data_IF_938742370405
#
_entry.id   IF_938742370405
#
_cell.length_a   1.000
_cell.length_b   1.000
_cell.length_c   1.000
_cell.angle_alpha   90.00
_cell.angle_beta   90.00
_cell.angle_gamma   90.00
#
_symmetry.space_group_name_H-M   'P 1'
#
loop_
_entity.id
_entity.type
_entity.pdbx_description
1 polymer ?
#
# COMPACT_ATOMS: atom_id res chain seq x y z
N UNK A 1 16.65 -9.62 8.59
CA UNK A 1 16.07 -8.99 7.62
C UNK A 1 14.16 -8.03 7.95
N UNK A 2 14.28 -7.19 7.49
CA UNK A 2 13.49 -5.85 7.67
C UNK A 2 13.08 -5.61 6.44
N UNK A 3 11.23 -5.60 6.73
CA UNK A 3 10.23 -5.80 5.22
C UNK A 3 9.67 -5.06 5.58
N UNK A 4 9.09 -3.81 4.83
CA UNK A 4 8.07 -2.88 5.21
C UNK A 4 6.81 -3.81 4.51
N UNK A 5 6.06 -3.39 4.66
CA UNK A 5 4.23 -4.03 4.46
C UNK A 5 3.30 -3.04 4.21
N UNK A 6 3.18 -2.16 2.90
CA UNK A 6 2.23 -1.11 2.43
C UNK A 6 0.96 -2.00 1.57
N UNK A 7 0.45 -2.12 2.47
CA UNK A 7 -0.93 -2.61 2.20
C UNK A 7 -1.90 -1.32 1.59
N UNK A 8 -2.75 -1.70 -0.09
CA UNK A 8 -3.73 -0.74 -0.28
C UNK A 8 -4.72 -1.23 -1.04
N UNK A 9 -5.58 -0.41 -1.61
CA UNK A 9 -6.75 -0.72 -2.53
C UNK A 9 -5.84 -0.63 -3.86
N UNK A 10 -4.72 0.17 -4.07
CA UNK A 10 -3.87 0.86 -5.10
C UNK A 10 -5.06 0.72 -6.74
N UNK A 11 -6.17 1.26 -6.12
CA UNK A 11 -7.06 1.45 -7.40
C UNK A 11 -6.99 2.93 -8.16
N UNK A 12 -6.08 3.54 -8.67
CA UNK A 12 -5.01 2.96 -9.25
C UNK A 12 -4.28 3.08 -8.15
N UNK A 13 -2.92 2.44 -8.16
CA UNK A 13 -1.62 2.92 -7.81
C UNK A 13 -0.88 4.19 -8.26
N UNK A 14 -0.31 4.75 -7.51
CA UNK A 14 0.18 6.29 -8.05
C UNK A 14 1.46 6.62 -7.34
N UNK A 15 2.33 7.97 -8.11
CA UNK A 15 3.38 8.50 -7.31
C UNK A 15 3.43 8.93 -5.76
N UNK A 16 2.36 9.41 -5.42
CA UNK A 16 2.22 9.18 -3.67
C UNK A 16 2.57 8.18 -2.78
N UNK A 17 1.61 7.18 -3.40
CA UNK A 17 2.09 5.54 -3.08
C UNK A 17 3.83 5.25 -2.70
N UNK A 18 4.59 5.48 -4.36
CA UNK A 18 5.85 5.47 -4.52
C UNK A 18 7.15 6.08 -3.73
N UNK A 19 6.56 7.33 -3.80
CA UNK A 19 7.13 8.12 -2.82
C UNK A 19 7.18 8.34 -1.55
N UNK A 20 6.11 7.56 -0.58
CA UNK A 20 5.53 7.34 0.80
C UNK A 20 6.39 6.22 1.12
N UNK A 21 6.56 5.21 -0.08
CA UNK A 21 7.38 3.62 0.83
C UNK A 21 8.64 4.01 0.32
N UNK A 22 9.33 4.78 -0.83
CA UNK A 22 10.99 5.10 -0.80
C UNK A 22 11.11 5.88 0.54
N UNK A 23 10.64 6.79 1.22
CA UNK A 23 10.87 7.90 2.21
C UNK A 23 11.02 6.86 3.68
N UNK A 24 9.44 5.82 3.57
CA UNK A 24 9.41 4.75 4.82
C UNK A 24 10.66 3.84 4.54
N UNK A 25 11.12 3.53 3.37
CA UNK A 25 12.28 2.86 2.95
C UNK A 25 13.77 3.50 3.50
N UNK A 26 13.92 4.49 3.58
CA UNK A 26 15.35 5.46 3.70
C UNK A 26 14.86 5.41 5.02
N UNK A 27 13.85 5.79 5.96
CA UNK A 27 14.32 6.69 6.83
C UNK A 27 14.27 5.28 8.10
N UNK A 28 13.36 4.32 8.00
CA UNK A 28 12.95 2.96 8.69
C UNK A 28 14.46 1.89 8.59
N UNK A 29 15.43 2.10 7.19
CA UNK A 29 16.45 1.25 6.80
C UNK A 29 15.89 -0.29 6.25
N UNK A 30 14.75 -0.50 5.83
CA UNK A 30 14.51 -1.47 5.41
C UNK A 30 15.15 -2.13 4.25
N UNK A 31 14.89 -3.37 4.39
CA UNK A 31 15.81 -4.41 3.19
C UNK A 31 15.09 -4.58 2.15
N UNK A 32 13.80 -4.20 2.13
CA UNK A 32 12.44 -4.08 1.09
C UNK A 32 11.29 -3.75 1.14
N UNK A 33 10.67 -3.32 0.52
CA UNK A 33 8.98 -3.19 0.73
C UNK A 33 7.95 -4.27 -0.19
N UNK A 34 7.04 -4.07 0.37
CA UNK A 34 6.07 -5.34 -0.30
C UNK A 34 4.88 -4.18 -0.57
N UNK A 35 4.53 -3.80 -2.01
CA UNK A 35 3.31 -3.44 -1.79
C UNK A 35 1.93 -4.98 -1.96
N UNK A 36 0.80 -4.59 -1.11
CA UNK A 36 0.48 -5.88 -0.91
C UNK A 36 -0.97 -5.08 -1.45
N UNK A 37 -2.04 -5.47 -2.69
CA UNK A 37 -2.87 -5.06 -3.08
C UNK A 37 -4.15 -6.03 -2.68
N UNK A 38 -4.62 -5.57 -1.83
CA UNK A 38 -5.59 -5.93 -1.15
C UNK A 38 -6.92 -6.63 -2.37
N UNK A 39 -6.90 -7.62 -1.87
CA UNK A 39 -8.51 -8.80 -2.68
C UNK A 39 -9.86 -7.77 -2.74
N UNK A 40 -10.29 -8.14 -1.66
CA UNK A 40 -11.10 -7.22 -1.02
C UNK A 40 -11.39 -6.49 0.42
N UNK A 41 -11.82 -4.91 0.54
CA UNK A 41 -11.27 -4.49 1.30
C UNK A 41 -12.70 -4.60 2.41
N UNK A 42 -12.62 -4.26 3.88
CA UNK A 42 -13.88 -4.73 4.35
C UNK A 42 -14.55 -3.41 4.57
N UNK A 43 -13.75 -2.32 4.28
CA UNK A 43 -14.09 -0.81 5.10
C UNK A 43 -14.49 0.45 3.59
N UNK A 44 -14.54 -0.47 2.66
CA UNK A 44 -14.51 0.13 1.46
C UNK A 44 -14.97 -0.59 0.04
N UNK A 45 -16.02 0.37 -0.10
CA UNK A 45 -17.71 -0.41 -1.15
C UNK A 45 -17.01 0.20 -2.61
N UNK A 46 -16.07 0.67 -2.61
CA UNK A 46 -16.28 1.60 -3.95
C UNK A 46 -14.81 0.90 -4.99
N UNK A 47 -14.69 -0.20 -5.23
CA UNK A 47 -13.23 -0.70 -5.89
C UNK A 47 -13.50 -0.97 -7.19
N UNK A 48 -12.98 -0.10 -7.75
CA UNK A 48 -13.85 0.16 -9.54
C UNK A 48 -12.51 -1.17 -10.63
N UNK A 49 -11.11 -1.23 -10.14
CA UNK A 49 -10.60 -1.78 -11.22
C UNK A 49 -10.71 -3.36 -10.07
N UNK A 50 -10.72 -4.42 -10.74
CA UNK A 50 -10.22 -5.86 -10.79
C UNK A 50 -9.14 -6.11 -9.47
N UNK A 51 -8.98 -6.87 -8.37
CA UNK A 51 -7.75 -7.11 -7.82
C UNK A 51 -6.68 -7.66 -9.05
N UNK A 52 -7.02 -8.50 -10.22
CA UNK A 52 -6.13 -8.91 -11.06
C UNK A 52 -5.29 -7.30 -12.00
N UNK A 53 -6.15 -6.73 -12.29
CA UNK A 53 -5.58 -5.19 -12.63
C UNK A 53 -5.48 -3.82 -11.63
N UNK A 54 -5.42 -4.35 -10.16
CA UNK A 54 -4.49 -3.63 -9.27
C UNK A 54 -3.31 -4.15 -9.13
N UNK A 55 -3.24 -5.56 -9.62
CA UNK A 55 -1.78 -6.19 -8.83
C UNK A 55 -0.75 -5.89 -10.16
N UNK A 56 -1.18 -6.02 -11.40
CA UNK A 56 -0.90 -5.48 -12.40
C UNK A 56 -0.23 -3.95 -13.01
N UNK A 57 -1.37 -3.24 -12.14
CA UNK A 57 -1.16 -1.73 -11.87
C UNK A 57 0.39 -1.92 -11.02
N UNK A 58 0.71 -2.08 -9.86
CA UNK A 58 1.30 -2.41 -8.52
C UNK A 58 2.36 -2.99 -9.09
N UNK A 59 3.04 -3.93 -9.86
CA UNK A 59 3.21 -4.38 -10.39
C UNK A 59 4.62 -3.67 -11.73
N UNK A 60 3.90 -2.87 -12.17
CA UNK A 60 4.43 -1.71 -13.63
C UNK A 60 4.55 -0.60 -12.18
N UNK A 61 4.33 -0.50 -11.08
CA UNK A 61 4.76 0.96 -10.04
C UNK A 61 6.15 0.62 -9.78
N UNK A 62 6.32 -0.46 -9.32
CA UNK A 62 7.22 -1.03 -8.87
C UNK A 62 8.62 -1.84 -9.84
N UNK A 63 8.29 -1.68 -11.08
CA UNK A 63 9.34 -2.40 -12.27
C UNK A 63 10.62 -1.92 -12.00
N UNK A 64 11.89 -2.29 -11.99
CA UNK A 64 12.88 -1.90 -12.04
C UNK A 64 13.62 -1.04 -10.97
N UNK A 65 12.81 -1.62 -9.61
CA UNK A 65 13.53 -0.74 -8.43
C UNK A 65 13.71 -2.00 -7.20
N UNK A 66 14.63 -2.28 -7.43
CA UNK A 66 15.04 -3.53 -6.03
C UNK A 66 14.65 -3.55 -5.00
N UNK A 67 14.42 -2.24 -4.27
CA UNK A 67 13.70 -2.24 -3.64
C UNK A 67 11.89 -2.58 -3.11
N UNK A 68 11.70 -2.41 -3.79
CA UNK A 68 10.34 -2.70 -3.71
C UNK A 68 9.95 -3.92 -4.85
N UNK A 69 8.81 -4.77 -3.57
CA UNK A 69 8.22 -6.22 -4.79
C UNK A 69 6.49 -5.70 -4.88
N UNK A 70 5.97 -6.09 -5.71
CA UNK A 70 4.31 -6.09 -5.64
C UNK A 70 4.06 -7.40 -4.89
N UNK A 71 3.35 -8.33 -4.52
CA UNK A 71 3.11 -9.37 -3.65
C UNK A 71 1.48 -10.02 -3.35
N UNK A 72 1.46 -10.44 -4.26
CA UNK A 72 -0.14 -10.98 -4.76
C UNK A 72 -1.34 -11.59 -3.50
N UNK A 73 -0.36 -11.58 -2.16
CA UNK A 73 -1.00 -13.08 -1.14
C UNK A 73 -1.65 -12.26 -1.12
N UNK A 74 -2.59 -11.32 -0.95
CA UNK A 74 -4.30 -11.08 -0.83
C UNK A 74 -5.01 -11.55 -1.53
N UNK A 75 -4.41 -11.36 -2.82
CA UNK A 75 -5.05 -11.37 -4.16
C UNK A 75 -5.43 -13.54 -4.53
N UNK A 76 -4.44 -13.72 -4.57
CA UNK A 76 -4.23 -15.39 -3.90
C UNK A 76 -4.86 -16.01 -2.89
N UNK A 77 -4.98 -15.41 -1.81
CA UNK A 77 -5.75 -15.80 -0.86
C UNK A 77 -7.35 -15.64 -0.88
N UNK A 78 -7.70 -14.42 -1.94
CA UNK A 78 -8.64 -14.10 -2.30
C UNK A 78 -10.02 -13.65 -0.49
N UNK A 79 -11.18 -13.40 -1.15
CA UNK A 79 -11.99 -13.05 -0.54
C UNK A 79 -11.90 -11.44 0.27
N UNK A 80 -12.15 -11.21 1.50
CA UNK A 80 -11.75 -10.54 1.80
C UNK A 80 -10.05 -10.14 2.77
N UNK A 81 -10.02 -9.00 2.85
CA UNK A 81 -8.41 -8.65 3.03
C UNK A 81 -8.37 -8.35 4.73
N UNK A 82 -7.81 -9.18 5.47
CA UNK A 82 -7.21 -9.00 6.93
C UNK A 82 -5.95 -8.55 6.91
N UNK A 83 -5.51 -7.67 7.72
CA UNK A 83 -3.73 -7.83 7.79
C UNK A 83 -3.24 -8.56 8.40
N UNK A 84 -3.89 -9.29 9.66
CA UNK A 84 -3.71 -10.14 10.67
C UNK A 84 -3.09 -11.22 9.69
N UNK A 85 -4.31 -11.92 8.59
CA UNK A 85 -3.92 -12.52 8.14
C UNK A 85 -2.62 -12.56 7.15
N UNK A 86 -2.98 -11.65 6.61
CA UNK A 86 -1.65 -11.21 5.40
C UNK A 86 0.08 -11.21 6.86
N UNK A 87 -0.23 -10.59 7.68
CA UNK A 87 0.76 -10.53 8.17
C UNK A 87 1.33 -12.04 8.73
N UNK A 88 0.58 -13.18 9.41
CA UNK A 88 0.70 -14.61 9.58
C UNK A 88 0.90 -15.70 8.84
N UNK A 89 0.36 -15.08 7.02
CA UNK A 89 0.79 -15.98 6.50
C UNK A 89 2.52 -15.24 5.93
N UNK A 90 2.99 -14.17 5.75
CA UNK A 90 3.98 -13.88 6.02
C UNK A 90 4.99 -14.27 6.66
N UNK A 91 5.07 -14.52 7.78
CA UNK A 91 5.55 -15.03 8.76
C UNK A 91 5.84 -16.41 8.79
N UNK A 92 4.89 -17.28 8.21
CA UNK A 92 5.08 -18.47 8.22
C UNK A 92 5.82 -18.66 6.41
N UNK A 93 5.78 -17.83 5.69
CA UNK A 93 6.58 -17.98 4.49
C UNK A 93 8.31 -17.37 4.47
N UNK A 94 8.69 -17.22 6.06
CA UNK A 94 9.96 -16.72 5.88
C UNK A 94 10.43 -17.39 7.35
N UNK A 95 9.89 -17.85 8.13
CA UNK A 95 9.86 -18.61 9.38
C UNK A 95 11.33 -19.24 9.01
N UNK A 96 11.78 -19.82 8.26
CA UNK A 96 13.32 -20.63 8.13
C UNK A 96 14.31 -19.30 7.84
N UNK A 97 14.24 -18.16 7.19
CA UNK A 97 15.10 -17.39 6.65
C UNK A 97 15.84 -16.64 7.98
N UNK A 98 15.58 -17.42 9.37
CA UNK A 98 16.34 -15.81 10.67
C UNK A 98 15.51 -15.32 10.92
N UNK A 99 16.12 -13.91 11.59
CA UNK A 99 15.38 -13.21 11.98
C UNK A 99 14.50 -12.02 11.05
N UNK A 100 13.38 -12.16 11.22
CA UNK A 100 12.61 -11.67 10.69
C UNK A 100 11.77 -10.11 11.22
N UNK A 101 11.80 -8.93 10.66
CA UNK A 101 11.38 -7.95 11.27
C UNK A 101 9.98 -7.42 10.49
N UNK A 102 8.93 -7.74 10.57
CA UNK A 102 7.68 -6.42 9.62
C UNK A 102 7.37 -5.76 10.18
N UNK A 103 7.24 -4.36 9.19
CA UNK A 103 7.00 -3.36 9.29
C UNK A 103 5.94 -2.73 8.96
N UNK A 104 4.78 -2.87 9.59
CA UNK A 104 3.68 -2.46 8.59
C UNK A 104 3.39 -0.92 8.71
N UNK A 105 3.53 -0.48 6.79
CA UNK A 105 3.42 0.94 6.80
C UNK A 105 1.69 1.38 6.74
N UNK A 106 1.28 2.32 7.33
CA UNK A 106 -0.38 2.61 7.68
C UNK A 106 -0.26 4.33 7.33
N UNK A 107 -1.31 4.75 6.35
CA UNK A 107 -1.37 5.93 6.21
C UNK A 107 -2.09 6.36 7.34
N UNK A 108 -2.52 7.49 7.25
CA UNK A 108 -3.05 8.26 8.69
C UNK A 108 -4.38 7.65 8.82
N UNK A 109 -5.12 7.79 7.72
CA UNK A 109 -6.71 7.73 7.66
C UNK A 109 -6.96 6.48 8.08
N UNK A 110 -6.35 4.98 7.99
CA UNK A 110 -6.18 3.87 8.15
C UNK A 110 -5.82 4.27 9.42
N UNK A 111 -4.79 4.13 9.93
CA UNK A 111 -4.56 4.58 11.25
C UNK A 111 -5.22 4.72 11.99
N UNK A 112 -5.96 5.79 11.65
CA UNK A 112 -7.14 6.06 12.62
C UNK A 112 -8.61 5.12 12.76
N UNK A 113 -8.33 3.93 12.24
CA UNK A 113 -9.10 2.89 11.80
C UNK A 113 -8.80 1.69 12.63
N UNK A 114 -7.33 1.12 13.10
CA UNK A 114 -6.74 0.39 13.46
C UNK A 114 -7.23 -0.49 14.71
N UNK A 115 -8.08 0.49 15.35
CA UNK A 115 -9.05 0.19 16.75
C UNK A 115 -9.93 -0.95 16.14
N UNK A 116 -10.75 -0.81 14.96
CA UNK A 116 -11.71 -1.05 14.65
C UNK A 116 -11.59 -2.60 13.13
N UNK A 117 -9.99 -2.67 13.52
CA UNK A 117 -9.57 -4.14 12.55
C UNK A 117 -9.77 -5.23 13.20
N UNK A 118 -9.82 -6.74 12.40
CA UNK A 118 -9.75 -7.63 12.75
C UNK A 118 -8.31 -7.80 13.57
N UNK A 119 -8.65 -8.57 14.79
CA UNK A 119 -7.55 -8.95 15.40
C UNK A 119 -6.74 -7.77 16.11
N UNK A 120 -6.43 -5.82 16.25
CA UNK A 120 -5.47 -5.52 16.07
C UNK A 120 -4.44 -5.58 17.19
N UNK A 121 -4.45 -6.26 18.24
CA UNK A 121 -3.75 -6.53 19.21
C UNK A 121 -2.45 -7.44 18.64
N UNK A 122 -2.91 -7.92 18.26
CA UNK A 122 -2.07 -9.26 17.48
C UNK A 122 -1.28 -8.71 16.02
N UNK A 123 -2.14 -7.68 15.07
CA UNK A 123 -1.26 -7.49 14.14
C UNK A 123 -0.07 -6.37 14.80
N UNK A 124 -0.08 -5.98 16.46
CA UNK A 124 0.84 -4.94 16.71
C UNK A 124 1.92 -5.88 17.48
N UNK A 125 1.37 -7.33 17.76
CA UNK A 125 2.52 -8.07 18.11
C UNK A 125 3.19 -8.81 16.75
N UNK A 126 2.89 -8.57 15.55
CA UNK A 126 3.04 -9.55 14.56
C UNK A 126 4.08 -8.22 13.33
N UNK A 127 3.93 -7.26 13.67
CA UNK A 127 4.78 -6.31 13.43
C UNK A 127 4.96 -4.90 13.93
N UNK A 128 5.90 -4.20 13.32
CA UNK A 128 6.15 -2.55 14.06
C UNK A 128 5.04 -2.22 13.15
N UNK A 129 4.17 -1.35 13.88
CA UNK A 129 3.36 0.10 12.78
C UNK A 129 3.85 1.04 13.13
N UNK A 130 4.40 1.34 11.68
CA UNK A 130 4.43 2.73 11.47
C UNK A 130 3.51 3.40 10.70
N UNK A 131 3.16 4.42 11.26
CA UNK A 131 1.76 5.59 10.32
C UNK A 131 2.73 7.01 9.69
N UNK A 132 2.62 6.78 8.31
CA UNK A 132 2.97 7.49 7.27
C UNK A 132 2.20 9.08 6.99
N UNK A 133 2.80 10.03 7.83
CA UNK A 133 1.81 11.17 7.96
C UNK A 133 2.87 12.43 6.72
N UNK A 134 2.19 12.63 5.88
CA UNK A 134 2.70 13.56 4.98
C UNK A 134 2.75 15.35 5.79
N UNK A 135 4.03 15.25 5.13
CA UNK A 135 5.11 16.69 5.97
C UNK A 135 3.92 18.16 5.81
N UNK A 136 3.42 18.54 7.17
CA UNK A 136 2.59 19.74 6.79
C UNK A 136 0.94 18.87 7.77
N UNK A 137 0.98 18.34 8.12
CA UNK A 137 -0.13 17.51 8.36
C UNK A 137 -0.44 17.52 10.34
N UNK A 138 -1.56 17.51 10.39
CA UNK A 138 -1.44 17.66 11.76
C UNK A 138 -0.46 16.88 12.48
N UNK A 139 0.00 17.30 13.77
CA UNK A 139 1.01 16.80 14.70
C UNK A 139 0.39 15.56 15.71
N UNK A 140 -0.74 15.35 15.56
CA UNK A 140 -1.62 14.42 16.88
C UNK A 140 -0.63 13.41 16.53
N UNK A 141 0.21 12.98 17.68
CA UNK A 141 0.25 11.33 17.74
C UNK A 141 -0.59 10.21 17.14
N UNK A 142 -0.23 9.23 16.44
CA UNK A 142 -0.88 7.78 16.63
C UNK A 142 -1.47 7.44 17.44
N UNK A 143 -2.50 7.10 17.69
CA UNK A 143 -3.48 6.47 18.80
C UNK A 143 -2.27 4.69 18.64
N UNK A 144 -1.95 3.84 18.06
CA UNK A 144 -1.05 2.84 17.82
C UNK A 144 0.14 3.35 17.03
N UNK A 145 0.91 2.75 17.10
CA UNK A 145 2.40 2.60 16.31
C UNK A 145 3.32 3.86 16.61
N UNK A 146 4.11 4.24 15.85
CA UNK A 146 5.37 5.33 16.00
C UNK A 146 4.77 6.38 14.58
N UNK A 147 5.23 7.17 14.41
CA UNK A 147 4.78 8.28 13.34
C UNK A 147 6.15 8.49 12.66
N UNK A 148 5.89 8.46 11.26
CA UNK A 148 7.68 9.29 10.37
C UNK A 148 6.85 9.96 9.09
N UNK A 149 7.06 11.09 9.16
CA UNK A 149 7.00 12.23 8.09
C UNK A 149 7.64 11.80 6.79
N UNK A 150 6.71 11.75 5.87
CA UNK A 150 6.53 11.72 4.35
C UNK A 150 6.46 12.78 3.81
N UNK A 151 7.21 13.28 2.54
CA UNK A 151 6.91 14.16 1.69
C UNK A 151 5.50 13.86 1.33
N UNK A 152 5.03 15.29 1.06
CA UNK A 152 3.64 15.67 0.93
C UNK A 152 3.51 15.67 -0.78
N UNK A 153 2.76 14.76 -1.33
CA UNK A 153 2.31 14.66 -2.79
C UNK A 153 0.26 15.04 -2.64
N UNK A 154 0.21 15.80 -3.10
CA UNK A 154 -1.25 15.72 -3.42
C UNK A 154 -2.00 15.14 -4.69
N UNK A 155 -1.66 13.76 -4.35
CA UNK A 155 -2.70 12.95 -5.89
C UNK A 155 -3.28 11.65 -5.34
N UNK A 156 -3.97 11.58 -5.77
CA UNK A 156 -5.27 10.76 -5.09
C UNK A 156 -5.84 9.59 -6.03
N UNK A 157 -6.07 8.46 -6.17
CA UNK A 157 -6.94 7.42 -6.81
C UNK A 157 -8.12 7.77 -7.25
N UNK A 158 -9.06 8.14 -6.52
CA UNK A 158 -10.15 9.00 -6.75
C UNK A 158 -9.99 10.39 -7.97
N UNK A 159 -9.12 11.25 -7.85
CA UNK A 159 -8.60 12.20 -8.71
C UNK A 159 -8.50 11.83 -10.04
N UNK A 160 -7.26 10.69 -9.93
CA UNK A 160 -7.08 10.03 -11.02
C UNK A 160 -8.28 8.87 -12.07
N UNK A 161 -9.05 8.72 -11.60
CA UNK A 161 -10.25 8.31 -11.80
C UNK A 161 -10.97 9.40 -12.21
N UNK A 162 -11.35 10.38 -11.67
CA UNK A 162 -11.81 11.49 -12.37
C UNK A 162 -11.36 12.16 -13.54
N UNK A 163 -10.11 12.26 -13.69
CA UNK A 163 -9.38 12.48 -14.80
C UNK A 163 -9.52 11.79 -15.90
N UNK A 164 -9.29 10.37 -15.68
CA UNK A 164 -10.10 9.54 -17.09
C UNK A 164 -10.97 9.39 -17.60
N UNK A 165 -12.06 9.19 -15.93
CA UNK A 165 -13.56 10.08 -16.89
C UNK A 165 -13.95 10.78 -17.79
N UNK A 166 -13.47 11.91 -17.69
CA UNK A 166 -13.09 13.31 -18.01
C UNK A 166 -11.93 13.41 -19.49
N UNK A 167 -11.41 12.49 -20.17
CA UNK A 167 -10.32 12.24 -20.98
C UNK A 167 -9.25 13.07 -20.58
N UNK A 168 -9.10 13.68 -19.09
CA UNK A 168 -7.80 14.25 -19.07
C UNK A 168 -6.50 13.26 -18.90
N UNK A 169 -5.48 14.28 -19.08
CA UNK A 169 -4.07 13.30 -19.04
C UNK A 169 -3.74 12.83 -17.48
N UNK A 170 -3.35 11.93 -16.94
CA UNK A 170 -2.98 11.51 -15.95
C UNK A 170 -1.49 11.32 -16.10
N UNK A 171 -0.65 11.95 -16.63
CA UNK A 171 0.87 11.70 -16.56
C UNK A 171 1.57 12.46 -15.29
N UNK A 172 2.70 12.25 -14.81
CA UNK A 172 2.93 12.75 -13.80
C UNK A 172 2.31 12.47 -12.15
N UNK A 173 1.11 11.94 -12.27
CA UNK A 173 0.13 11.25 -11.11
C UNK A 173 0.54 10.08 -11.22
N UNK A 174 0.67 9.51 -12.28
CA UNK A 174 1.45 7.43 -12.33
C UNK A 174 2.61 7.33 -12.93
N UNK A 175 2.94 6.11 -12.92
CA UNK A 175 4.96 6.13 -13.86
C UNK A 175 4.10 5.89 -15.43
N UNK A 176 4.67 6.24 -16.57
CA UNK A 176 3.99 5.69 -17.98
C UNK A 176 3.40 4.24 -18.15
N UNK A 177 4.65 3.16 -17.43
CA UNK A 177 3.64 1.76 -17.65
C UNK A 177 2.38 1.43 -16.73
N UNK A 178 2.36 2.19 -16.10
CA UNK A 178 0.75 2.85 -15.00
C UNK A 178 -0.48 3.50 -15.89
N UNK A 179 0.13 3.84 -16.56
CA UNK A 179 -1.16 5.15 -17.37
C UNK A 179 -1.16 4.28 -18.88
N UNK A 180 0.06 3.76 -19.23
CA UNK A 180 -0.23 2.77 -20.78
C UNK A 180 -1.16 1.45 -20.63
N UNK A 181 -1.35 0.92 -18.89
CA UNK A 181 -2.18 -0.37 -18.57
C UNK A 181 -2.98 0.09 -18.19
N UNK A 182 -3.76 1.47 -18.00
CA UNK A 182 -5.17 2.05 -17.81
C UNK A 182 -5.41 2.57 -18.74
N UNK A 183 -4.82 3.00 -20.01
CA UNK A 183 -5.35 3.48 -21.39
C UNK A 183 -5.65 1.85 -22.35
N UNK A 184 -4.64 0.90 -22.28
CA UNK A 184 -4.31 0.05 -23.10
C UNK A 184 -6.24 -0.96 -22.32
N UNK A 185 -5.87 -0.92 -20.92
CA UNK A 185 -7.81 -1.53 -20.74
C UNK A 185 -8.26 -1.01 -20.06
N UNK A 186 -8.74 0.16 -21.16
CA UNK A 186 -9.96 0.76 -20.89
C UNK A 186 -10.40 1.21 -19.25
N UNK A 187 -9.43 1.13 -18.17
CA UNK A 187 -9.73 1.47 -17.14
C UNK A 187 -10.47 2.39 -16.54
N UNK A 188 -11.65 2.67 -15.75
CA UNK A 188 -12.00 3.73 -15.29
C UNK A 188 -12.74 4.92 -16.25
N UNK A 189 -13.20 4.37 -17.16
CA UNK A 189 -13.79 5.03 -18.38
C UNK A 189 -15.47 5.12 -18.20
#
# INVERSE_FOLDING_TARGET
MRIGIFGGTFDPPHIGHLLAASDAYEALGLDRVLFVPAAGQPLKSAIVASPADRLAMVERLVEGDARFAADPIEIERGGLSYTVDTLRALHDRWKSDGALALVLLVGADAAATLPQWREPAEVASLAEIIVLRRAGGAETPPATGRAIETRRVDVSSTEIRARVRAGKSIRGFVPEPVAAYIEGRRLYR
#
